data_IF_173929190661
#
_entry.id   IF_173929190661
#
_cell.length_a   1.000
_cell.length_b   1.000
_cell.length_c   1.000
_cell.angle_alpha   90.00
_cell.angle_beta   90.00
_cell.angle_gamma   90.00
#
_symmetry.space_group_name_H-M   'P 1'
#
loop_
_entity.id
_entity.type
_entity.pdbx_description
1 polymer ?
#
# COMPACT_ATOMS: atom_id res chain seq x y z
N UNK A 1 8.15 0.47 -18.24
CA UNK A 1 8.11 1.76 -18.09
C UNK A 1 9.50 2.13 -17.83
N UNK A 2 9.46 3.12 -17.93
CA UNK A 2 11.32 4.03 -17.77
C UNK A 2 11.96 3.94 -16.73
N UNK A 3 10.99 4.10 -15.54
CA UNK A 3 11.76 4.25 -14.43
C UNK A 3 11.95 3.11 -13.68
N UNK A 4 11.49 1.71 -13.50
CA UNK A 4 11.57 0.87 -12.89
C UNK A 4 10.87 0.24 -11.70
N UNK A 5 9.55 1.25 -11.67
CA UNK A 5 8.68 1.07 -10.84
C UNK A 5 7.83 0.04 -10.79
N UNK A 6 8.05 -1.01 -9.49
CA UNK A 6 7.36 -2.41 -8.97
C UNK A 6 6.06 -2.49 -8.04
N UNK A 7 5.77 -1.15 -7.82
CA UNK A 7 4.69 -1.22 -6.97
C UNK A 7 3.67 0.01 -6.71
N UNK A 8 2.83 0.03 -6.25
CA UNK A 8 1.76 1.31 -6.31
C UNK A 8 1.41 0.78 -4.43
N UNK A 9 1.48 2.18 -3.92
CA UNK A 9 0.83 2.12 -2.33
C UNK A 9 -0.37 3.16 -2.82
N UNK A 10 -1.58 2.46 -1.91
CA UNK A 10 -2.90 3.52 -1.70
C UNK A 10 -3.11 3.42 -0.21
N UNK A 11 -3.80 4.11 0.14
CA UNK A 11 -4.44 4.17 1.60
C UNK A 11 -5.54 3.17 1.85
N UNK A 12 -6.15 3.23 2.73
CA UNK A 12 -7.14 2.63 3.45
C UNK A 12 -8.79 2.47 3.58
N UNK A 13 -9.24 4.35 3.15
CA UNK A 13 -10.08 4.70 3.42
C UNK A 13 -10.44 5.26 2.26
N UNK A 14 -10.25 4.69 0.91
CA UNK A 14 -10.53 4.74 -0.23
C UNK A 14 -10.91 3.87 -1.29
N UNK A 15 -11.66 3.73 -2.12
CA UNK A 15 -11.86 2.95 -3.08
C UNK A 15 -10.06 2.59 -3.59
N UNK A 16 -9.64 0.91 -3.61
CA UNK A 16 -8.46 0.52 -4.30
C UNK A 16 -8.47 0.36 -5.72
N UNK A 17 -9.58 0.91 -6.33
CA UNK A 17 -10.23 0.25 -7.97
C UNK A 17 -9.17 1.12 -8.61
N UNK A 18 -9.01 2.33 -8.39
CA UNK A 18 -8.00 3.23 -9.22
C UNK A 18 -6.29 2.44 -9.21
N UNK A 19 -5.96 2.01 -8.34
CA UNK A 19 -4.36 1.50 -7.93
C UNK A 19 -4.17 0.17 -8.78
N UNK A 20 -5.53 -1.02 -8.55
CA UNK A 20 -5.69 -2.13 -9.21
C UNK A 20 -5.68 -1.95 -10.39
N UNK A 21 -6.89 -0.94 -11.45
CA UNK A 21 -6.55 -1.20 -12.49
C UNK A 21 -5.43 -0.69 -13.36
N UNK A 22 -4.61 0.29 -12.27
CA UNK A 22 -3.05 1.01 -12.94
C UNK A 22 -2.03 -0.29 -12.61
N UNK A 23 -2.34 -0.74 -11.64
CA UNK A 23 -0.90 -2.06 -11.43
C UNK A 23 -1.34 -3.35 -12.58
N UNK A 24 -2.48 -3.70 -12.87
CA UNK A 24 -3.00 -4.45 -13.72
C UNK A 24 -2.38 -4.10 -15.37
N UNK A 25 -2.81 -2.80 -15.70
CA UNK A 25 -1.93 -2.06 -17.30
C UNK A 25 -0.52 -2.29 -17.24
N UNK A 26 -0.30 -1.73 -15.85
CA UNK A 26 1.30 -1.54 -15.80
C UNK A 26 2.36 -2.74 -15.74
N UNK A 27 1.88 -3.91 -15.07
CA UNK A 27 2.27 -5.30 -14.86
C UNK A 27 3.30 -5.05 -13.38
N UNK A 28 2.51 -3.83 -12.57
CA UNK A 28 3.17 -3.50 -11.04
C UNK A 28 2.39 -4.20 -9.95
N UNK A 29 2.55 -4.02 -9.11
CA UNK A 29 1.73 -4.42 -7.61
C UNK A 29 0.69 -3.80 -6.91
N UNK A 30 -0.06 -3.85 -6.39
CA UNK A 30 -0.63 -2.39 -6.22
C UNK A 30 -1.19 -3.13 -4.41
N UNK A 31 -0.40 -2.69 -3.26
CA UNK A 31 -0.80 -2.74 -1.97
C UNK A 31 -1.52 -1.57 -0.89
N UNK A 32 -1.17 -1.70 0.22
CA UNK A 32 -2.06 -0.92 0.96
C UNK A 32 -0.97 -0.33 1.91
N UNK A 33 -0.53 1.06 1.61
CA UNK A 33 0.34 1.62 2.68
C UNK A 33 -0.94 2.72 4.05
N UNK A 34 -0.70 2.63 4.16
CA UNK A 34 -1.93 3.19 5.89
C UNK A 34 -1.24 4.84 5.84
N UNK A 35 -1.82 5.63 6.19
CA UNK A 35 -1.16 6.91 6.14
C UNK A 35 -1.49 7.50 7.84
N UNK A 36 -2.27 6.64 8.49
CA UNK A 36 -2.65 7.06 9.94
C UNK A 36 -3.28 7.75 10.69
N UNK A 37 -4.10 8.76 9.36
CA UNK A 37 -4.75 9.89 9.69
C UNK A 37 -6.25 9.72 10.26
N UNK A 38 -6.75 8.21 9.88
CA UNK A 38 -7.94 7.66 10.38
C UNK A 38 -7.81 6.27 10.07
N UNK A 39 -8.52 5.47 10.88
CA UNK A 39 -8.41 3.87 10.65
C UNK A 39 -9.83 3.70 10.13
N UNK A 40 -10.07 2.73 9.19
CA UNK A 40 -10.73 1.82 8.83
C UNK A 40 -12.11 1.37 9.89
N UNK A 41 -13.09 1.94 9.39
CA UNK A 41 -14.31 1.72 10.48
C UNK A 41 -14.38 0.23 11.01
N UNK A 42 -14.56 0.16 12.37
CA UNK A 42 -13.80 -1.12 12.89
C UNK A 42 -12.90 -1.84 13.56
N UNK A 43 -11.87 -0.64 13.00
CA UNK A 43 -10.19 -1.01 13.40
C UNK A 43 -10.14 -1.31 14.90
N UNK A 44 -9.82 -2.40 15.25
CA UNK A 44 -8.87 -2.27 16.49
C UNK A 44 -7.24 -2.03 16.97
N UNK A 45 -7.22 -1.68 15.72
CA UNK A 45 -5.65 -1.92 15.65
C UNK A 45 -4.90 -0.20 16.33
N UNK A 46 -3.55 -0.44 17.24
CA UNK A 46 -2.88 0.16 17.35
C UNK A 46 -1.57 0.96 16.45
N UNK A 47 -1.17 2.34 16.79
CA UNK A 47 -0.33 2.69 15.64
C UNK A 47 0.85 1.81 15.42
N UNK A 48 1.50 1.13 16.78
CA UNK A 48 2.27 -0.05 16.31
C UNK A 48 1.91 -1.31 15.27
N UNK A 49 1.26 -1.46 15.11
CA UNK A 49 -0.19 -2.75 14.78
C UNK A 49 -0.09 -2.03 13.01
N UNK A 50 -0.22 -0.94 12.93
CA UNK A 50 -0.84 0.20 11.61
C UNK A 50 1.13 0.08 11.18
N UNK A 51 1.68 0.48 11.66
CA UNK A 51 3.18 0.82 11.35
C UNK A 51 4.26 -0.58 11.29
N UNK A 52 3.94 -1.94 11.71
CA UNK A 52 4.30 -3.40 11.82
C UNK A 52 3.48 -3.46 10.02
N UNK A 53 2.82 -3.28 9.77
CA UNK A 53 1.78 -3.81 8.27
C UNK A 53 2.62 -3.02 7.35
N UNK A 54 2.51 -1.63 7.58
CA UNK A 54 3.10 -0.72 6.43
C UNK A 54 4.66 -1.34 6.41
N UNK A 55 5.31 -1.46 7.29
CA UNK A 55 7.26 -1.82 7.07
C UNK A 55 6.89 -3.48 6.26
N UNK A 56 5.98 -4.73 6.75
CA UNK A 56 5.77 -5.38 5.78
C UNK A 56 5.60 -5.12 4.29
N UNK A 57 4.93 -4.16 3.85
CA UNK A 57 4.15 -3.91 2.83
C UNK A 57 5.26 -3.15 2.23
N UNK A 58 6.48 -2.41 3.16
CA UNK A 58 7.67 -1.47 2.45
C UNK A 58 8.57 -2.58 1.95
N UNK A 59 9.08 -3.74 2.95
CA UNK A 59 9.74 -4.36 2.50
C UNK A 59 9.77 -5.16 1.54
N UNK A 60 8.31 -5.55 1.20
CA UNK A 60 8.16 -6.43 0.35
C UNK A 60 8.04 -6.01 -1.32
N UNK A 61 7.82 -4.33 -0.88
CA UNK A 61 7.76 -3.70 -2.58
C UNK A 61 9.25 -2.76 -2.69
N UNK A 62 9.97 -2.93 -2.08
CA UNK A 62 11.22 -2.01 -1.93
C UNK A 62 12.31 -2.98 -2.06
N UNK A 63 11.80 -4.69 -2.58
CA UNK A 63 13.21 -5.09 -2.20
C UNK A 63 14.87 -5.02 -2.63
N UNK A 64 15.48 -3.58 -3.21
CA UNK A 64 16.20 -3.41 -3.60
C UNK A 64 16.65 -1.94 -3.25
N UNK A 65 16.35 -1.59 -2.59
CA UNK A 65 16.30 -0.36 -1.49
C UNK A 65 17.33 -0.32 -0.80
#
# INVERSE_FOLDING_TARGET
>A
TTEGITTIYYETLVSPKVAETLASETGTTATVLDPIEGLAPGSIESYPDVMRSNLAALKAGQRCA
#
